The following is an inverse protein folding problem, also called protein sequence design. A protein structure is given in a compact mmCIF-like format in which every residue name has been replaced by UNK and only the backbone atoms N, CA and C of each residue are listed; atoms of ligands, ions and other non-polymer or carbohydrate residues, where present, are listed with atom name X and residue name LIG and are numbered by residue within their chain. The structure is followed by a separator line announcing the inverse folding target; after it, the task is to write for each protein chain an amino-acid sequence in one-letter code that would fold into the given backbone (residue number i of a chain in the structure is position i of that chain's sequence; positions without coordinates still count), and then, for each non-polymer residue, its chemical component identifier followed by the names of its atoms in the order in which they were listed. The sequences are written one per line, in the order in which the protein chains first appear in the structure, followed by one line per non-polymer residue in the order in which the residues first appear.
data_IF_908503809380
#
_entry.id   IF_908503809380
#
_cell.length_a   1.000
_cell.length_b   1.000
_cell.length_c   1.000
_cell.angle_alpha   90.00
_cell.angle_beta   90.00
_cell.angle_gamma   90.00
#
_symmetry.space_group_name_H-M   'P 1'
#
loop_
_entity.id
_entity.type
_entity.pdbx_description
1 polymer ?
#
# COMPACT_ATOMS: atom_id res chain seq x y z
N UNK A 1 -7.43 9.67 -14.62
CA UNK A 1 -7.32 8.58 -13.92
C UNK A 1 -8.42 8.58 -12.40
N UNK A 2 -8.39 7.73 -11.90
CA UNK A 2 -9.53 7.60 -10.88
C UNK A 2 -8.62 8.09 -9.87
N UNK A 3 -10.15 8.63 -8.88
CA UNK A 3 -9.89 10.12 -7.88
C UNK A 3 -9.19 9.07 -6.60
N UNK A 4 -9.47 8.08 -6.53
CA UNK A 4 -8.30 7.25 -5.28
C UNK A 4 -6.92 6.96 -5.48
N UNK A 5 -6.97 7.11 -6.83
CA UNK A 5 -5.36 6.39 -7.27
C UNK A 5 -4.99 8.26 -6.96
N UNK A 6 -5.25 8.72 -7.45
CA UNK A 6 -4.88 10.45 -7.23
C UNK A 6 -4.46 10.61 -5.77
N UNK A 7 -5.17 10.40 -5.11
CA UNK A 7 -5.28 10.21 -3.77
C UNK A 7 -4.45 9.89 -3.02
N UNK A 8 -4.16 8.17 -4.06
CA UNK A 8 -2.87 7.58 -2.97
C UNK A 8 -1.44 8.23 -3.58
N UNK A 9 -1.40 8.72 -4.86
CA UNK A 9 -0.09 9.41 -5.33
C UNK A 9 0.13 10.57 -4.14
N UNK A 10 -0.99 11.37 -4.20
CA UNK A 10 -0.70 12.74 -2.89
C UNK A 10 -0.61 11.98 -1.77
N UNK A 11 -1.11 10.97 -1.22
CA UNK A 11 -0.86 10.59 -0.03
C UNK A 11 0.70 10.03 0.34
N UNK A 12 1.17 9.07 -1.06
CA UNK A 12 2.86 8.64 -0.84
C UNK A 12 3.46 9.79 -0.98
N UNK A 13 3.41 11.25 -1.83
CA UNK A 13 4.27 12.53 -1.10
C UNK A 13 3.96 13.15 0.04
N UNK A 14 2.93 13.49 0.31
CA UNK A 14 2.90 13.66 1.86
C UNK A 14 3.53 12.80 3.18
N UNK A 15 3.50 11.56 2.88
CA UNK A 15 4.16 10.52 3.28
C UNK A 15 5.73 10.49 3.60
N UNK A 16 6.34 11.19 2.39
CA UNK A 16 7.87 11.13 2.34
C UNK A 16 7.94 9.94 1.66
N UNK A 17 7.20 9.16 1.36
CA UNK A 17 7.47 7.96 0.35
C UNK A 17 8.04 8.10 -1.17
N UNK A 18 7.17 9.17 -1.51
CA UNK A 18 7.59 9.15 -3.19
C UNK A 18 7.56 10.56 -3.08
N UNK A 19 9.22 10.81 -4.15
CA UNK A 19 10.22 12.13 -3.91
C UNK A 19 10.11 12.04 -5.37
N UNK A 20 10.46 13.61 -5.59
CA UNK A 20 10.59 14.09 -7.09
C UNK A 20 12.08 14.32 -7.06
N UNK A 21 13.09 14.10 -8.07
CA UNK A 21 14.41 14.73 -8.20
C UNK A 21 14.99 13.97 -9.36
N UNK A 22 16.57 14.05 -9.02
CA UNK A 22 17.50 13.27 -9.71
C UNK A 22 17.69 12.67 -8.41
N UNK A 23 17.77 11.42 -8.60
CA UNK A 23 18.25 10.40 -7.65
C UNK A 23 18.98 8.85 -8.08
N UNK A 24 20.30 8.52 -7.96
CA UNK A 24 20.79 7.43 -8.33
C UNK A 24 20.59 6.53 -7.24
N UNK A 25 20.00 5.52 -8.28
CA UNK A 25 19.69 4.10 -7.73
C UNK A 25 20.81 3.16 -7.29
N UNK A 26 20.91 1.88 -6.35
CA UNK A 26 21.85 1.09 -6.62
C UNK A 26 22.14 0.86 -7.31
N UNK A 27 21.36 0.47 -8.84
CA UNK A 27 21.92 0.02 -10.02
C UNK A 27 22.80 0.81 -10.95
N UNK A 28 23.13 2.08 -10.51
CA UNK A 28 23.32 3.37 -10.73
C UNK A 28 22.81 4.22 -12.06
N UNK A 29 21.63 3.44 -11.93
CA UNK A 29 20.50 4.24 -12.94
C UNK A 29 20.30 5.45 -12.31
N UNK A 30 19.74 6.83 -13.00
CA UNK A 30 19.33 7.67 -12.44
C UNK A 30 17.96 7.71 -13.10
N UNK A 31 17.18 8.13 -11.65
CA UNK A 31 15.48 7.91 -11.83
C UNK A 31 15.08 9.21 -11.53
N UNK A 32 13.97 9.61 -12.04
CA UNK A 32 13.36 11.31 -11.64
C UNK A 32 12.68 10.86 -9.99
N UNK A 33 12.56 10.01 -9.60
CA UNK A 33 11.33 9.42 -8.43
C UNK A 33 12.35 8.92 -7.70
N UNK A 34 12.11 8.84 -6.26
CA UNK A 34 12.73 7.42 -5.53
C UNK A 34 11.74 7.03 -4.40
N UNK A 35 11.36 6.02 -4.61
CA UNK A 35 10.05 5.23 -3.39
C UNK A 35 10.82 4.70 -2.36
N UNK A 36 9.91 4.89 -1.23
CA UNK A 36 10.93 4.54 0.27
C UNK A 36 9.20 4.28 0.95
N UNK A 37 9.53 2.81 0.81
CA UNK A 37 7.91 2.60 1.49
C UNK A 37 8.59 2.24 3.14
N UNK A 38 9.25 2.63 3.67
CA UNK A 38 10.00 2.43 5.28
C UNK A 38 9.25 3.78 5.66
N UNK A 39 8.92 4.95 5.18
CA UNK A 39 8.66 6.31 5.81
C UNK A 39 7.34 6.04 6.25
N UNK A 40 6.19 4.96 5.80
CA UNK A 40 4.78 4.47 6.66
C UNK A 40 5.28 4.15 7.44
N UNK A 41 5.06 4.77 8.79
CA UNK A 41 5.66 4.78 10.19
C UNK A 41 4.29 4.80 11.22
N UNK A 42 3.72 5.08 11.02
CA UNK A 42 2.85 5.62 11.74
C UNK A 42 1.49 4.44 11.49
N UNK A 43 0.49 4.45 12.76
CA UNK A 43 -1.06 4.15 12.48
C UNK A 43 -1.94 4.48 11.14
N UNK A 44 -1.64 5.93 11.44
CA UNK A 44 -3.00 6.73 10.43
C UNK A 44 -2.21 6.63 9.00
N UNK A 45 -1.04 6.56 9.00
CA UNK A 45 -0.33 5.99 7.32
C UNK A 45 -0.68 4.72 7.10
N UNK A 46 -0.81 3.82 8.12
CA UNK A 46 -1.41 2.25 7.83
C UNK A 46 -2.78 2.12 7.68
N UNK A 47 -3.78 2.76 8.48
CA UNK A 47 -4.65 2.84 7.72
C UNK A 47 -4.87 3.43 6.61
N UNK A 48 -4.84 4.62 6.22
CA UNK A 48 -5.58 4.75 4.91
C UNK A 48 -4.49 3.89 3.44
N UNK A 49 -2.87 3.77 4.11
CA UNK A 49 -2.47 2.49 2.90
C UNK A 49 -3.33 1.75 2.74
N UNK A 50 -3.88 1.18 3.86
CA UNK A 50 -4.96 -0.19 3.95
C UNK A 50 -6.07 0.09 3.13
N UNK A 51 -6.62 1.35 3.23
CA UNK A 51 -8.10 1.44 2.27
C UNK A 51 -7.91 1.40 1.13
N UNK A 52 -6.20 2.33 0.42
CA UNK A 52 -6.29 2.40 -1.23
C UNK A 52 -5.65 1.13 -1.53
N UNK A 53 -5.01 0.49 -1.14
CA UNK A 53 -4.99 -1.43 -1.53
C UNK A 53 -6.00 -2.18 -1.53
N UNK A 54 -6.92 -1.67 -0.57
CA UNK A 54 -8.59 -2.19 -0.40
C UNK A 54 -9.17 -2.02 -1.43
N UNK A 55 -9.11 -0.80 -2.17
CA UNK A 55 -10.08 -0.10 -3.03
C UNK A 55 -9.29 -0.30 -4.53
N UNK A 56 -8.36 -0.99 -4.30
CA UNK A 56 -7.52 -1.50 -5.30
C UNK A 56 -7.83 -2.98 -6.16
N UNK A 57 -8.08 -3.46 -4.73
CA UNK A 57 -7.68 -5.40 -5.26
C UNK A 57 -9.77 -5.08 -5.77
N UNK A 58 -10.29 -4.70 -4.41
CA UNK A 58 -11.72 -4.68 -4.91
C UNK A 58 -11.92 -3.98 -6.44
N UNK A 59 -11.50 -2.91 -6.94
CA UNK A 59 -11.91 -2.44 -8.37
C UNK A 59 -11.19 -3.31 -9.14
N UNK A 60 -9.99 -4.20 -9.40
CA UNK A 60 -9.65 -5.15 -10.45
C UNK A 60 -9.66 -6.41 -9.76
N UNK A 61 -10.20 -7.16 -8.74
CA UNK A 61 -10.09 -8.30 -8.65
C UNK A 61 -11.45 -8.76 -7.64
N UNK A 62 -12.36 -7.90 -7.56
CA UNK A 62 -13.90 -7.74 -6.57
C UNK A 62 -12.98 -8.29 -5.45
N UNK A 63 -14.41 -9.36 -4.94
CA UNK A 63 -14.09 -9.99 -3.45
C UNK A 63 -13.93 -11.28 -3.78
N UNK A 64 -14.08 -11.71 -4.88
CA UNK A 64 -13.60 -13.30 -4.52
C UNK A 64 -12.33 -13.69 -4.51
N UNK A 65 -11.65 -14.00 -3.11
CA UNK A 65 -10.40 -14.15 -2.60
C UNK A 65 -10.81 -14.43 -1.15
N UNK A 66 -10.25 -15.04 -0.48
CA UNK A 66 -10.43 -15.00 0.89
C UNK A 66 -9.03 -14.98 1.51
N UNK A 67 -8.22 -14.33 1.28
CA UNK A 67 -6.78 -14.11 2.06
C UNK A 67 -5.73 -13.15 1.23
N UNK A 68 -4.72 -12.39 2.01
CA UNK A 68 -3.99 -11.75 1.57
C UNK A 68 -2.68 -11.94 2.03
N UNK A 69 -1.68 -11.80 1.24
CA UNK A 69 -0.30 -12.36 1.50
C UNK A 69 0.43 -11.10 1.70
N UNK A 70 1.20 -11.00 2.69
CA UNK A 70 2.55 -9.94 2.88
C UNK A 70 3.80 -11.13 2.57
N UNK A 71 4.02 -10.40 2.08
CA UNK A 71 5.69 -10.97 2.12
C UNK A 71 6.74 -10.28 2.94
N UNK A 72 7.09 -11.09 3.85
CA UNK A 72 8.25 -10.50 4.98
C UNK A 72 9.25 -9.51 4.57
N UNK A 73 9.34 -8.44 5.24
CA UNK A 73 8.97 -8.00 6.08
C UNK A 73 7.82 -6.82 6.22
N UNK A 74 8.62 -5.79 5.29
CA UNK A 74 7.32 -5.11 5.21
C UNK A 74 5.97 -5.37 4.22
N UNK A 75 5.74 -6.01 3.90
CA UNK A 75 4.13 -7.07 3.22
C UNK A 75 3.76 -6.93 4.52
N UNK A 76 3.53 -7.24 5.37
CA UNK A 76 3.37 -8.07 6.52
C UNK A 76 2.20 -7.23 7.26
N UNK A 77 2.76 -5.85 7.81
CA UNK A 77 1.85 -4.85 8.16
C UNK A 77 0.77 -4.26 7.55
N UNK A 78 1.56 -4.29 5.89
CA UNK A 78 0.47 -3.68 4.86
C UNK A 78 -0.63 -5.24 4.42
N UNK A 79 -0.42 -6.33 4.50
CA UNK A 79 -1.26 -7.17 4.56
C UNK A 79 -2.54 -6.95 5.41
N UNK A 80 -1.75 -7.00 7.12
CA UNK A 80 -3.04 -6.63 7.72
C UNK A 80 -3.97 -5.39 7.92
N UNK A 81 -3.36 -4.15 7.22
CA UNK A 81 -3.95 -3.38 7.21
C UNK A 81 -4.87 -3.13 5.98
N UNK A 82 -4.25 -4.03 5.05
CA UNK A 82 -5.40 -4.21 4.22
C UNK A 82 -6.86 -5.43 4.42
N UNK A 83 -6.46 -6.21 5.16
CA UNK A 83 -7.51 -7.16 5.86
C UNK A 83 -8.46 -6.12 6.71
N UNK A 84 -7.69 -5.49 7.43
CA UNK A 84 -8.86 -4.58 8.07
C UNK A 84 -9.85 -3.54 7.22
N UNK A 85 -9.10 -3.13 6.35
CA UNK A 85 -9.55 -1.70 5.81
C UNK A 85 -10.85 -2.38 4.58
N UNK A 86 -10.71 -3.78 4.50
CA UNK A 86 -11.95 -4.40 3.65
C UNK A 86 -13.14 -4.87 4.92
N UNK A 87 -12.83 -5.27 6.12
CA UNK A 87 -13.69 -5.12 6.91
C UNK A 87 -14.68 -3.71 7.17
N UNK A 88 -13.83 -2.66 7.08
CA UNK A 88 -14.08 -1.69 7.56
C UNK A 88 -15.26 -0.79 6.33
N UNK A 89 -14.68 -1.17 4.90
CA UNK A 89 -14.98 -0.72 3.71
C UNK A 89 -16.15 -1.75 2.79
N UNK A 90 -16.23 -2.83 3.17
CA UNK A 90 -16.92 -3.85 2.51
C UNK A 90 -17.48 -4.67 3.29
N UNK A 91 -16.80 -5.01 4.50
CA UNK A 91 -18.12 -5.81 5.43
C UNK A 91 -17.22 -7.42 5.20
N UNK A 92 -16.15 -7.45 4.55
CA UNK A 92 -15.63 -8.90 4.06
C UNK A 92 -14.32 -8.95 5.10
N UNK A 93 -14.97 -10.24 5.81
CA UNK A 93 -13.56 -10.72 6.51
C UNK A 93 -12.55 -11.28 5.79
N UNK A 94 -11.35 -11.07 5.64
CA UNK A 94 -10.11 -11.65 4.70
C UNK A 94 -9.24 -12.14 5.90
N UNK A 95 -8.68 -13.10 5.94
CA UNK A 95 -7.48 -13.62 6.44
C UNK A 95 -6.33 -13.13 5.72
N UNK A 96 -5.12 -12.52 6.46
CA UNK A 96 -4.09 -12.67 6.36
C UNK A 96 -3.03 -13.86 6.54
N UNK A 97 -1.94 -13.66 5.54
CA UNK A 97 -0.75 -14.78 5.65
C UNK A 97 0.61 -14.08 5.62
N UNK A 98 1.50 -14.28 5.75
CA UNK A 98 3.39 -14.10 5.39
C UNK A 98 4.05 -15.16 5.39
N UNK A 99 5.00 -14.98 4.77
CA UNK A 99 6.48 -15.66 5.28
C UNK A 99 7.67 -15.41 6.19
N UNK A 100 8.46 -15.77 6.22
CA UNK A 100 9.46 -15.65 7.33
C UNK A 100 10.24 -14.51 6.13
#
# INVERSE_FOLDING_TARGET
MEQYKQEFIEFMVESDVLKFGEFTLKSGRVSPFFMNAGAYVTGAQLKRLGRFYAQAIHDDFGMDFDVVFGPAYKGIPISVATAIAFDELYGKEVRYCSDR
#
